data_IF_776499185031
#
_entry.id   IF_776499185031
#
_cell.length_a   1.000
_cell.length_b   1.000
_cell.length_c   1.000
_cell.angle_alpha   90.00
_cell.angle_beta   90.00
_cell.angle_gamma   90.00
#
_symmetry.space_group_name_H-M   'P 1'
#
loop_
_entity.id
_entity.type
_entity.pdbx_description
1 polymer ?
#
# COMPACT_ATOMS: atom_id res chain seq x y z
N UNK A 1 0.40 -14.81 -23.05
CA UNK A 1 0.48 -16.86 -23.61
C UNK A 1 -0.96 -17.11 -23.05
N UNK A 2 -1.21 -17.33 -21.74
CA UNK A 2 -2.46 -18.19 -21.42
C UNK A 2 -3.88 -18.08 -22.52
N UNK A 3 -4.33 -16.49 -22.22
CA UNK A 3 -5.84 -16.21 -22.53
C UNK A 3 -5.97 -16.14 -24.09
N UNK A 4 -4.45 -16.11 -24.93
CA UNK A 4 -4.73 -16.44 -25.90
C UNK A 4 -4.44 -17.46 -26.74
N UNK A 5 -4.17 -18.67 -26.24
CA UNK A 5 -4.03 -20.23 -26.36
C UNK A 5 -5.58 -21.24 -26.20
N UNK A 6 -6.34 -20.02 -25.23
CA UNK A 6 -7.63 -20.57 -24.66
C UNK A 6 -8.54 -20.60 -25.88
N UNK A 7 -9.56 -21.45 -26.34
CA UNK A 7 -10.68 -21.60 -26.74
C UNK A 7 -11.56 -21.02 -26.07
N UNK A 8 -12.66 -19.85 -27.05
CA UNK A 8 -13.27 -19.54 -26.37
C UNK A 8 -14.56 -20.65 -25.64
N UNK A 9 -15.28 -19.88 -24.45
CA UNK A 9 -15.54 -20.11 -23.15
C UNK A 9 -14.57 -21.11 -22.81
N UNK A 10 -13.27 -21.61 -22.62
CA UNK A 10 -12.16 -22.35 -22.01
C UNK A 10 -12.21 -21.64 -20.67
N UNK A 11 -11.71 -22.33 -20.03
CA UNK A 11 -11.46 -21.55 -18.55
C UNK A 11 -9.80 -21.58 -18.17
N UNK A 12 -9.24 -20.68 -17.37
CA UNK A 12 -7.91 -20.73 -17.09
C UNK A 12 -7.97 -19.92 -15.72
N UNK A 13 -6.95 -20.91 -14.73
CA UNK A 13 -6.92 -20.22 -13.46
C UNK A 13 -5.55 -19.83 -13.39
N UNK A 14 -5.66 -18.73 -12.31
CA UNK A 14 -3.92 -18.58 -12.01
C UNK A 14 -4.26 -18.38 -10.09
N UNK A 15 -3.09 -18.92 -9.74
CA UNK A 15 -2.41 -19.12 -8.71
C UNK A 15 -1.65 -17.68 -8.26
N UNK A 16 -1.94 -16.52 -7.96
CA UNK A 16 -0.87 -15.34 -7.76
C UNK A 16 -0.93 -14.24 -6.85
N UNK A 17 -0.48 -13.31 -6.66
CA UNK A 17 -0.81 -11.94 -5.72
C UNK A 17 -1.89 -11.17 -5.94
N UNK A 18 -2.21 -10.71 -4.63
CA UNK A 18 -3.88 -9.18 -5.13
C UNK A 18 -2.90 -8.18 -5.48
N UNK A 19 -1.84 -8.24 -5.94
CA UNK A 19 -1.53 -7.13 -6.31
C UNK A 19 -2.11 -6.74 -7.46
N UNK A 20 -2.16 -7.38 -8.70
CA UNK A 20 -2.58 -6.99 -10.15
C UNK A 20 -3.97 -6.35 -9.70
N UNK A 21 -4.99 -7.49 -8.98
CA UNK A 21 -6.24 -6.48 -9.09
C UNK A 21 -6.60 -5.41 -8.30
N UNK A 22 -5.21 -5.09 -7.05
CA UNK A 22 -5.90 -3.90 -6.34
C UNK A 22 -4.95 -2.83 -6.87
N UNK A 23 -4.46 -2.66 -7.57
CA UNK A 23 -3.56 -1.83 -8.42
C UNK A 23 -4.15 -0.61 -9.43
N UNK A 24 -3.55 0.30 -9.55
CA UNK A 24 -3.90 1.25 -10.63
C UNK A 24 -2.80 0.91 -11.82
N UNK A 25 -3.17 2.30 -12.74
CA UNK A 25 -2.12 1.91 -13.90
C UNK A 25 -0.89 3.08 -13.81
N UNK A 26 -0.82 2.90 -12.60
CA UNK A 26 0.83 3.42 -12.38
C UNK A 26 1.83 2.45 -11.75
N UNK A 27 1.45 1.33 -12.52
CA UNK A 27 1.96 -0.23 -11.85
C UNK A 27 2.20 -0.75 -13.61
N UNK A 28 3.05 -1.87 -13.10
CA UNK A 28 3.27 -2.79 -14.52
C UNK A 28 2.35 -3.35 -14.98
N UNK A 29 0.81 -3.41 -14.20
CA UNK A 29 -0.13 -4.16 -14.67
C UNK A 29 -1.40 -3.02 -15.90
N UNK A 30 -1.16 -1.99 -16.09
CA UNK A 30 -1.22 -1.18 -17.20
C UNK A 30 -2.33 -1.46 -18.48
N UNK A 31 -1.61 -2.67 -18.41
CA UNK A 31 -1.72 -3.69 -20.00
C UNK A 31 -2.56 -4.73 -19.92
N UNK A 32 -2.55 -5.29 -18.90
CA UNK A 32 -3.01 -6.77 -18.14
C UNK A 32 -4.65 -6.48 -18.00
N UNK A 33 -5.23 -5.68 -16.82
CA UNK A 33 -6.52 -5.31 -16.53
C UNK A 33 -7.05 -5.18 -18.56
N UNK A 34 -7.01 -4.04 -18.79
CA UNK A 34 -7.90 -3.91 -19.97
C UNK A 34 -7.57 -5.25 -20.76
N UNK A 35 -6.75 -5.86 -21.09
CA UNK A 35 -6.79 -7.25 -22.01
C UNK A 35 -7.67 -8.48 -21.45
N UNK A 36 -7.89 -8.30 -20.09
CA UNK A 36 -8.33 -9.31 -19.41
C UNK A 36 -9.72 -9.30 -19.52
N UNK A 37 -10.33 -7.58 -19.19
CA UNK A 37 -11.77 -7.38 -19.49
C UNK A 37 -11.85 -7.28 -21.06
N UNK A 38 -11.13 -7.51 -22.02
CA UNK A 38 -11.76 -7.25 -23.28
C UNK A 38 -12.26 -8.64 -23.93
N UNK A 39 -11.05 -9.84 -23.45
CA UNK A 39 -10.93 -10.76 -23.69
C UNK A 39 -11.67 -12.15 -22.85
N UNK A 40 -12.15 -11.81 -22.20
CA UNK A 40 -12.07 -12.72 -20.76
C UNK A 40 -13.74 -11.98 -19.75
N UNK A 41 -14.05 -13.07 -18.98
CA UNK A 41 -14.62 -13.16 -17.75
C UNK A 41 -14.08 -13.36 -16.90
N UNK A 42 -14.08 -12.50 -16.00
CA UNK A 42 -13.75 -12.93 -14.44
C UNK A 42 -14.72 -13.80 -14.06
N UNK A 43 -14.79 -15.14 -13.68
CA UNK A 43 -15.82 -15.72 -13.33
C UNK A 43 -15.64 -15.81 -11.63
N UNK A 44 -14.50 -16.40 -10.92
CA UNK A 44 -14.54 -16.54 -9.66
C UNK A 44 -13.15 -15.84 -9.13
N UNK A 45 -12.94 -15.74 -7.89
CA UNK A 45 -11.83 -14.82 -7.22
C UNK A 45 -12.12 -16.13 -6.09
N UNK A 46 -10.92 -16.59 -5.38
CA UNK A 46 -10.65 -16.90 -3.86
C UNK A 46 -9.70 -15.78 -3.31
N UNK A 47 -9.88 -15.22 -2.72
CA UNK A 47 -8.75 -14.35 -1.37
C UNK A 47 -8.45 -15.74 -0.19
N UNK A 48 -6.88 -16.38 -0.81
CA UNK A 48 -6.29 -17.30 0.41
C UNK A 48 -5.65 -16.39 1.15
N UNK A 49 -6.43 -14.92 1.65
CA UNK A 49 -5.60 -13.86 2.98
C UNK A 49 -4.12 -14.45 3.15
N UNK A 50 -3.98 -14.99 4.64
CA UNK A 50 -2.33 -15.10 4.79
C UNK A 50 -2.23 -16.58 4.66
N UNK A 51 -2.81 -17.47 4.07
CA UNK A 51 -2.29 -18.93 3.40
C UNK A 51 -0.91 -18.88 3.11
N UNK A 52 -0.04 -19.64 3.00
CA UNK A 52 0.73 -19.82 2.62
C UNK A 52 0.60 -21.43 1.52
N UNK A 53 -0.32 -21.06 0.53
CA UNK A 53 -0.43 -22.25 -0.28
C UNK A 53 0.74 -22.98 -0.39
N UNK A 54 1.84 -22.65 -1.07
CA UNK A 54 3.23 -22.44 -1.35
C UNK A 54 4.00 -21.95 -0.13
N UNK A 55 4.58 -23.15 0.90
CA UNK A 55 5.47 -22.77 1.99
C UNK A 55 6.97 -22.25 1.21
N UNK A 56 7.16 -23.18 0.49
CA UNK A 56 9.21 -23.22 0.07
C UNK A 56 8.77 -22.12 -1.28
N UNK A 57 8.05 -21.75 -1.94
CA UNK A 57 7.69 -20.49 -2.87
C UNK A 57 7.95 -19.51 -2.35
N UNK A 58 9.05 -18.63 -3.50
CA UNK A 58 9.18 -17.10 -2.61
C UNK A 58 8.14 -15.97 -3.40
N UNK A 59 7.52 -15.41 -2.56
CA UNK A 59 7.04 -14.53 -2.90
C UNK A 59 5.39 -14.48 -2.03
N UNK A 60 4.13 -13.43 -2.19
CA UNK A 60 3.06 -13.75 -2.22
C UNK A 60 2.13 -14.59 -2.73
N UNK A 61 1.36 -15.60 -2.39
CA UNK A 61 0.24 -16.71 -3.26
C UNK A 61 -0.63 -16.41 -2.15
N UNK A 62 -1.69 -14.95 -2.30
CA UNK A 62 -2.63 -14.84 -1.87
C UNK A 62 -3.78 -14.74 -2.42
N UNK A 63 -4.32 -14.64 -3.94
CA UNK A 63 -5.76 -15.36 -4.52
C UNK A 63 -5.36 -16.25 -5.49
N UNK A 64 -6.57 -16.96 -5.77
CA UNK A 64 -6.71 -17.74 -7.14
C UNK A 64 -7.83 -16.69 -7.87
N UNK A 65 -8.02 -17.00 -9.20
CA UNK A 65 -8.60 -16.40 -9.76
C UNK A 65 -9.10 -17.18 -11.33
N UNK A 66 -9.96 -16.98 -11.72
CA UNK A 66 -10.70 -18.05 -12.76
C UNK A 66 -11.23 -17.16 -13.86
N UNK A 67 -10.58 -17.51 -15.00
CA UNK A 67 -10.99 -16.34 -16.09
C UNK A 67 -11.34 -17.41 -17.36
N UNK A 68 -12.72 -16.65 -18.17
CA UNK A 68 -13.13 -17.79 -18.96
C UNK A 68 -13.17 -16.57 -20.07
N UNK A 69 -12.47 -17.28 -21.11
CA UNK A 69 -12.57 -16.39 -22.83
C UNK A 69 -13.79 -16.30 -23.09
N UNK A 70 -14.30 -15.43 -23.74
CA UNK A 70 -14.97 -14.32 -24.30
C UNK A 70 -15.19 -15.29 -25.69
N UNK A 71 -16.38 -15.66 -25.87
CA UNK A 71 -16.69 -15.78 -27.33
C UNK A 71 -16.94 -14.57 -28.05
N UNK A 72 -17.23 -14.13 -29.66
CA UNK A 72 -17.31 -13.22 -30.04
C UNK A 72 -18.74 -12.52 -30.27
N UNK A 73 -19.77 -13.36 -30.37
CA UNK A 73 -21.54 -13.56 -29.69
C UNK A 73 -21.06 -12.43 -28.60
N UNK A 74 -20.35 -12.84 -27.82
CA UNK A 74 -20.43 -12.30 -25.76
C UNK A 74 -20.13 -10.93 -25.77
N UNK A 75 -18.64 -10.79 -26.71
CA UNK A 75 -18.63 -9.36 -27.05
C UNK A 75 -19.62 -8.71 -27.46
N UNK A 76 -20.00 -9.02 -28.89
CA UNK A 76 -20.96 -8.44 -29.61
C UNK A 76 -22.28 -8.03 -28.83
N UNK A 77 -22.31 -9.25 -28.09
CA UNK A 77 -23.83 -9.11 -27.27
C UNK A 77 -23.53 -7.74 -25.54
N UNK A 78 -22.07 -8.04 -25.75
CA UNK A 78 -21.86 -6.79 -24.50
C UNK A 78 -22.18 -7.77 -23.10
N UNK A 79 -22.30 -8.76 -22.91
CA UNK A 79 -22.66 -10.07 -22.14
C UNK A 79 -22.11 -9.46 -20.48
N UNK A 80 -22.80 -9.45 -19.37
CA UNK A 80 -22.48 -9.41 -18.27
C UNK A 80 -22.65 -10.64 -17.45
N UNK A 81 -21.64 -11.11 -16.86
CA UNK A 81 -21.30 -11.72 -15.75
C UNK A 81 -21.20 -11.51 -14.33
N UNK A 82 -22.04 -12.17 -13.40
CA UNK A 82 -21.94 -12.27 -11.99
C UNK A 82 -20.16 -12.91 -11.76
N UNK A 83 -19.58 -12.33 -10.46
CA UNK A 83 -18.30 -12.96 -10.11
C UNK A 83 -18.25 -13.61 -8.97
N UNK A 84 -17.95 -14.45 -8.53
CA UNK A 84 -18.12 -15.71 -7.73
C UNK A 84 -17.23 -15.80 -6.59
N UNK A 85 -17.20 -14.94 -5.39
CA UNK A 85 -15.90 -14.79 -4.20
C UNK A 85 -16.20 -16.17 -3.50
N UNK A 86 -14.96 -16.41 -2.92
CA UNK A 86 -14.48 -17.18 -1.86
C UNK A 86 -14.00 -16.70 -1.54
N UNK A 87 -13.94 -16.16 -0.16
CA UNK A 87 -13.37 -15.57 1.07
C UNK A 87 -13.10 -16.45 2.37
N UNK A 88 -11.50 -16.84 3.06
CA UNK A 88 -10.88 -17.22 3.41
C UNK A 88 -10.37 -16.31 5.10
N UNK A 89 -11.66 -16.83 5.77
CA UNK A 89 -11.22 -15.72 7.01
C UNK A 89 -10.01 -15.86 8.06
N UNK A 90 -8.94 -15.11 7.78
CA UNK A 90 -7.96 -15.17 8.92
C UNK A 90 -7.71 -14.62 10.60
N UNK A 91 -8.90 -14.53 10.73
CA UNK A 91 -9.09 -14.07 11.96
C UNK A 91 -9.01 -15.49 13.34
N UNK A 92 -9.44 -16.02 12.66
CA UNK A 92 -9.00 -17.73 13.77
C UNK A 92 -8.24 -18.16 13.60
N UNK A 93 -6.51 -17.58 12.87
CA UNK A 93 -5.87 -18.69 12.08
C UNK A 93 -4.54 -18.59 13.43
N UNK A 94 -4.70 -17.36 14.80
CA UNK A 94 -3.43 -17.59 15.19
C UNK A 94 -2.91 -18.79 16.00
N UNK A 95 -4.49 -19.35 16.54
CA UNK A 95 -3.67 -20.42 18.16
C UNK A 95 -4.59 -21.39 18.11
N UNK A 96 -4.89 -22.24 16.63
CA UNK A 96 -5.77 -23.63 16.72
C UNK A 96 -5.09 -24.53 15.56
N UNK A 97 -4.12 -24.11 14.47
CA UNK A 97 -3.36 -25.16 13.77
C UNK A 97 -2.07 -25.57 13.14
N UNK A 98 -1.50 -26.27 14.13
CA UNK A 98 -0.13 -27.28 13.81
C UNK A 98 0.00 -27.78 12.80
N UNK A 99 0.35 -27.95 11.94
CA UNK A 99 1.23 -29.05 10.71
C UNK A 99 -0.18 -28.58 9.87
N UNK A 100 -1.95 -29.19 9.96
CA UNK A 100 -2.62 -29.54 9.24
C UNK A 100 -3.39 -28.56 8.68
N UNK A 101 -3.63 -27.82 9.14
CA UNK A 101 -4.30 -25.96 8.61
C UNK A 101 -4.71 -26.17 7.07
N UNK A 102 -3.75 -26.31 6.12
CA UNK A 102 -4.09 -26.08 4.68
C UNK A 102 -4.59 -27.35 3.94
N UNK A 103 -4.42 -28.38 4.76
CA UNK A 103 -5.67 -29.95 4.43
C UNK A 103 -6.65 -29.52 4.45
N UNK A 104 -7.53 -29.25 5.49
CA UNK A 104 -8.58 -28.67 6.14
C UNK A 104 -9.48 -27.91 5.27
N UNK A 105 -8.24 -26.62 4.82
CA UNK A 105 -8.91 -25.67 4.29
C UNK A 105 -9.07 -26.22 2.99
N UNK A 106 -8.82 -27.00 2.13
CA UNK A 106 -8.60 -27.05 1.05
C UNK A 106 -9.64 -28.57 0.97
N UNK A 107 -9.99 -29.10 1.50
CA UNK A 107 -11.20 -29.68 2.10
C UNK A 107 -12.05 -29.18 2.38
N UNK A 108 -12.00 -28.01 2.94
CA UNK A 108 -13.45 -27.49 2.78
C UNK A 108 -13.91 -26.53 1.87
N UNK A 109 -12.99 -25.88 1.06
CA UNK A 109 -13.23 -25.54 -0.18
C UNK A 109 -13.70 -26.49 -1.17
N UNK A 110 -13.17 -28.15 -1.32
CA UNK A 110 -14.00 -28.78 -1.79
C UNK A 110 -15.01 -29.22 -1.65
N UNK A 111 -15.31 -29.51 -0.28
CA UNK A 111 -16.96 -30.09 -0.01
C UNK A 111 -17.55 -28.74 -0.34
N UNK A 112 -17.25 -27.28 0.65
CA UNK A 112 -18.43 -25.59 0.10
C UNK A 112 -18.40 -26.15 -1.17
N UNK A 113 -17.83 -26.74 -2.67
CA UNK A 113 -18.00 -26.83 -3.68
C UNK A 113 -18.92 -27.54 -3.90
N UNK A 114 -19.12 -29.01 -3.04
CA UNK A 114 -20.64 -29.31 -3.24
C UNK A 114 -21.93 -28.84 -2.31
N UNK A 115 -21.62 -28.17 -1.29
CA UNK A 115 -22.70 -27.61 -0.46
C UNK A 115 -22.56 -26.38 -0.81
N UNK A 116 -24.01 -25.38 -0.53
CA UNK A 116 -23.84 -23.40 -0.61
C UNK A 116 -23.48 -23.04 1.17
N UNK A 117 -22.73 -23.97 1.53
CA UNK A 117 -22.86 -23.55 3.19
C UNK A 117 -21.84 -22.78 3.80
N UNK A 118 -22.01 -21.61 3.70
CA UNK A 118 -21.07 -21.05 4.20
C UNK A 118 -19.95 -21.32 5.70
N UNK A 119 -18.67 -21.44 5.55
CA UNK A 119 -18.29 -22.54 7.33
C UNK A 119 -17.42 -22.01 7.59
N UNK A 120 -17.23 -21.61 8.91
CA UNK A 120 -16.78 -21.08 10.00
C UNK A 120 -15.36 -20.31 9.59
N UNK A 121 -14.59 -20.75 8.33
CA UNK A 121 -13.37 -20.00 8.01
C UNK A 121 -13.74 -19.89 6.60
N UNK A 122 -14.45 -20.35 5.46
CA UNK A 122 -14.54 -20.09 4.35
C UNK A 122 -15.89 -19.20 4.11
N UNK A 123 -16.04 -18.16 3.16
CA UNK A 123 -17.41 -17.61 3.21
C UNK A 123 -17.84 -17.38 1.68
N UNK A 124 -18.39 -18.02 1.10
CA UNK A 124 -19.17 -17.75 -0.81
C UNK A 124 -19.76 -16.68 -0.84
N UNK A 125 -19.80 -15.78 -1.82
CA UNK A 125 -21.21 -14.71 -2.00
C UNK A 125 -20.76 -14.30 -3.49
N UNK A 126 -21.43 -13.54 -4.31
CA UNK A 126 -21.68 -12.99 -5.27
C UNK A 126 -21.08 -11.40 -4.83
N UNK A 127 -19.66 -10.81 -5.68
CA UNK A 127 -19.17 -9.37 -5.69
C UNK A 127 -20.06 -8.74 -6.15
N UNK A 128 -20.32 -7.35 -5.24
CA UNK A 128 -21.64 -6.88 -5.72
C UNK A 128 -20.97 -5.87 -6.96
N UNK A 129 -19.71 -6.28 -7.42
CA UNK A 129 -19.36 -6.17 -9.08
C UNK A 129 -19.26 -6.89 -9.81
N UNK A 130 -19.52 -6.62 -10.81
CA UNK A 130 -20.37 -7.51 -12.10
C UNK A 130 -19.21 -7.03 -13.27
N UNK A 131 -18.70 -7.83 -14.36
CA UNK A 131 -17.90 -8.06 -15.31
C UNK A 131 -17.84 -6.33 -16.03
N UNK A 132 -19.10 -5.75 -16.11
CA UNK A 132 -19.20 -4.68 -16.89
C UNK A 132 -18.99 -3.75 -15.94
N UNK A 133 -18.82 -3.40 -14.88
CA UNK A 133 -18.58 -2.64 -13.53
C UNK A 133 -16.87 -2.75 -13.04
N UNK A 134 -16.05 -4.02 -13.73
CA UNK A 134 -14.88 -3.80 -13.35
C UNK A 134 -13.85 -2.67 -14.63
N UNK A 135 -13.27 -1.71 -13.36
CA UNK A 135 -12.89 -0.52 -14.37
C UNK A 135 -11.36 -1.05 -14.82
N UNK A 136 -10.88 -0.65 -15.73
CA UNK A 136 -9.91 -1.24 -16.59
C UNK A 136 -8.28 -0.21 -16.04
N UNK A 137 -8.68 0.58 -15.37
CA UNK A 137 -7.83 1.31 -14.61
C UNK A 137 -7.52 1.54 -13.48
N UNK A 138 -8.81 1.06 -12.57
CA UNK A 138 -8.60 1.33 -10.83
C UNK A 138 -8.37 -0.13 -10.09
N UNK A 139 -8.56 -0.14 -8.82
CA UNK A 139 -9.08 -1.39 -8.21
C UNK A 139 -9.91 -1.91 -8.61
N UNK A 140 -10.24 -3.58 -8.51
CA UNK A 140 -11.21 -4.02 -8.72
C UNK A 140 -11.34 -4.34 -6.70
N UNK A 141 -12.14 -4.09 -6.23
CA UNK A 141 -12.57 -4.49 -5.16
C UNK A 141 -13.96 -5.47 -4.45
N UNK A 142 -13.61 -6.68 -5.02
CA UNK A 142 -13.85 -7.85 -5.65
C UNK A 142 -14.46 -8.45 -4.10
N UNK A 143 -14.24 -8.01 -3.28
CA UNK A 143 -14.16 -8.68 -1.48
C UNK A 143 -15.41 -7.73 -0.89
N UNK A 144 -16.00 -7.10 -1.96
CA UNK A 144 -16.93 -5.86 -1.77
C UNK A 144 -18.37 -6.88 -2.19
N UNK A 145 -19.28 -7.30 -1.00
CA UNK A 145 -20.75 -8.20 -0.92
C UNK A 145 -21.62 -6.84 -1.36
N UNK A 146 -22.55 -7.26 -1.81
CA UNK A 146 -23.85 -6.71 -2.54
C UNK A 146 -24.60 -5.98 -1.41
N UNK A 147 -24.59 -6.49 -0.29
CA UNK A 147 -24.63 -5.63 1.47
C UNK A 147 -24.46 -4.06 1.52
N UNK A 148 -22.73 -4.64 1.31
CA UNK A 148 -21.88 -3.40 1.53
C UNK A 148 -22.03 -1.95 0.66
N UNK A 149 -22.00 -2.71 -0.50
CA UNK A 149 -22.39 -2.03 -2.03
C UNK A 149 -23.66 -0.99 -1.57
N UNK A 150 -24.65 -1.64 -0.87
CA UNK A 150 -25.77 -0.87 -0.63
C UNK A 150 -25.71 0.29 0.74
N UNK A 151 -24.76 0.00 1.18
CA UNK A 151 -24.47 0.99 2.26
C UNK A 151 -23.49 2.29 1.42
N UNK A 152 -22.70 1.94 0.79
CA UNK A 152 -21.83 2.80 0.10
C UNK A 152 -22.48 3.66 -1.28
N UNK A 153 -23.49 3.03 -1.71
CA UNK A 153 -24.30 4.10 -2.60
C UNK A 153 -24.62 4.72 -1.51
N UNK A 154 -25.51 4.24 -0.40
CA UNK A 154 -26.18 5.14 0.58
C UNK A 154 -25.09 6.22 1.14
N UNK A 155 -24.30 6.43 0.96
CA UNK A 155 -22.95 6.81 1.97
C UNK A 155 -22.69 8.00 0.40
N UNK A 156 -22.55 7.48 -0.92
CA UNK A 156 -22.70 8.44 -2.17
C UNK A 156 -23.79 9.04 -2.08
N UNK A 157 -24.85 8.60 -2.54
CA UNK A 157 -25.46 9.74 -2.35
C UNK A 157 -26.05 10.78 -1.51
N UNK A 158 -25.44 10.74 -0.40
CA UNK A 158 -25.64 11.50 0.74
C UNK A 158 -24.36 12.68 0.28
N UNK A 159 -22.98 12.36 -0.14
CA UNK A 159 -21.88 12.65 -0.78
C UNK A 159 -22.57 13.39 -1.92
N UNK A 160 -23.71 13.55 -2.21
CA UNK A 160 -23.57 14.78 -3.54
C UNK A 160 -24.06 16.03 -3.35
N UNK A 161 -23.01 16.24 -3.72
CA UNK A 161 -23.66 18.27 -3.97
C UNK A 161 -24.10 19.16 -5.42
N UNK A 162 -25.00 19.59 -5.41
CA UNK A 162 -25.11 20.15 -7.04
C UNK A 162 -25.07 18.68 -8.11
N UNK A 163 -25.32 18.09 -7.73
CA UNK A 163 -25.69 16.82 -8.48
C UNK A 163 -23.93 16.10 -9.09
N UNK A 164 -23.54 16.34 -8.36
CA UNK A 164 -21.83 15.55 -8.73
C UNK A 164 -21.45 14.58 -7.01
N UNK A 165 -20.54 13.97 -6.84
CA UNK A 165 -20.46 13.27 -5.95
C UNK A 165 -18.94 14.11 -5.41
N UNK A 166 -19.10 14.61 -4.19
CA UNK A 166 -18.01 14.81 -3.73
C UNK A 166 -17.35 13.93 -3.16
N UNK A 167 -15.63 14.11 -3.39
CA UNK A 167 -14.95 13.35 -2.57
C UNK A 167 -13.73 14.39 -1.88
N UNK A 168 -13.19 13.53 -0.41
CA UNK A 168 -12.33 13.74 0.62
C UNK A 168 -11.36 14.87 -0.10
N UNK A 169 -10.55 14.58 -1.39
CA UNK A 169 -9.53 15.53 -2.64
C UNK A 169 -10.37 16.78 -2.42
N UNK A 170 -11.77 16.96 -2.87
CA UNK A 170 -12.07 18.02 -3.16
C UNK A 170 -12.83 18.98 -2.30
N UNK A 171 -11.98 18.68 -0.93
CA UNK A 171 -11.83 19.45 0.63
C UNK A 171 -10.44 19.80 0.83
N UNK A 172 -9.96 18.84 1.01
CA UNK A 172 -8.62 18.59 2.17
C UNK A 172 -7.68 18.25 0.74
N UNK A 173 -5.99 18.76 1.00
CA UNK A 173 -4.92 18.25 0.10
C UNK A 173 -4.33 17.33 0.89
N UNK A 174 -4.86 15.85 0.16
CA UNK A 174 -4.40 14.89 0.69
C UNK A 174 -2.86 14.43 -0.05
N UNK A 175 -1.74 14.45 0.97
CA UNK A 175 -0.50 14.31 0.66
C UNK A 175 0.05 12.79 1.10
N UNK A 176 0.94 12.40 0.26
CA UNK A 176 1.90 11.27 1.45
C UNK A 176 2.75 11.95 2.56
N UNK A 177 3.11 11.19 3.43
CA UNK A 177 4.03 11.32 4.32
C UNK A 177 5.64 12.25 3.73
N UNK A 178 6.36 12.35 4.66
CA UNK A 178 8.00 12.16 4.27
C UNK A 178 8.20 11.42 3.95
N UNK A 179 9.01 11.30 2.66
CA UNK A 179 9.94 9.66 2.60
C UNK A 179 10.91 10.23 2.00
N UNK A 180 12.04 9.86 3.21
CA UNK A 180 13.14 10.13 3.45
C UNK A 180 14.09 8.88 3.14
N UNK A 181 15.01 9.25 2.07
CA UNK A 181 16.29 8.01 1.50
C UNK A 181 16.91 7.54 2.14
N UNK A 182 17.30 7.96 3.57
CA UNK A 182 17.83 6.87 4.60
C UNK A 182 17.39 7.58 6.01
N UNK A 183 16.46 6.78 6.53
CA UNK A 183 15.74 7.29 7.87
C UNK A 183 16.65 7.47 8.99
N UNK A 184 17.78 6.37 9.49
CA UNK A 184 18.59 6.88 9.99
C UNK A 184 19.58 7.50 10.06
N UNK A 185 20.06 8.29 9.15
CA UNK A 185 20.61 9.79 8.72
C UNK A 185 19.73 10.77 9.15
N UNK A 186 18.75 10.68 8.30
CA UNK A 186 17.69 12.27 8.81
C UNK A 186 16.89 12.08 9.77
N UNK A 187 16.83 11.00 10.40
CA UNK A 187 15.52 11.13 11.99
C UNK A 187 16.63 10.54 13.18
N UNK A 188 17.43 11.88 13.79
CA UNK A 188 17.94 11.68 15.01
C UNK A 188 16.94 10.80 16.25
N UNK A 189 17.45 9.91 16.55
CA UNK A 189 17.41 9.17 17.84
C UNK A 189 17.58 9.93 19.16
N UNK A 190 16.66 10.14 20.14
CA UNK A 190 16.85 10.38 21.21
C UNK A 190 17.65 9.27 22.01
N UNK A 191 18.60 9.22 22.86
CA UNK A 191 19.96 8.56 23.47
C UNK A 191 20.67 8.23 22.98
N UNK A 192 20.62 8.22 21.44
CA UNK A 192 22.08 7.46 20.89
C UNK A 192 22.73 8.52 19.74
N UNK A 193 22.05 9.59 18.84
CA UNK A 193 22.45 10.30 18.15
C UNK A 193 22.34 11.69 18.80
N UNK A 194 20.96 12.03 19.60
CA UNK A 194 21.02 12.91 20.24
C UNK A 194 20.51 13.32 21.66
N UNK A 195 21.31 14.47 22.38
CA UNK A 195 21.16 14.31 23.80
C UNK A 195 20.79 15.77 23.97
N UNK A 196 19.32 15.57 24.91
CA UNK A 196 18.94 17.07 25.26
C UNK A 196 19.29 17.04 26.77
N UNK A 197 19.53 18.57 27.09
CA UNK A 197 20.21 18.41 28.43
C UNK A 197 19.62 20.20 29.08
N UNK A 198 18.81 19.97 29.60
CA UNK A 198 18.85 21.82 30.28
C UNK A 198 18.02 22.45 28.89
N UNK A 199 17.34 22.28 28.05
CA UNK A 199 17.01 23.37 26.75
C UNK A 199 18.46 23.04 26.12
N UNK A 200 19.76 22.62 25.89
CA UNK A 200 20.54 22.46 25.28
C UNK A 200 20.85 21.01 24.31
N UNK A 201 20.77 21.20 23.21
CA UNK A 201 20.93 19.93 22.65
C UNK A 201 21.84 19.40 21.42
N UNK A 202 22.41 18.39 21.67
CA UNK A 202 23.71 17.83 21.34
C UNK A 202 23.63 16.96 20.48
N UNK A 203 23.89 16.84 18.88
CA UNK A 203 24.54 15.87 18.62
C UNK A 203 25.76 15.23 17.74
N UNK A 204 25.79 13.71 17.62
CA UNK A 204 26.89 12.37 17.95
C UNK A 204 27.18 13.03 16.45
N UNK A 205 28.57 13.58 16.26
CA UNK A 205 29.31 13.30 15.50
C UNK A 205 30.47 12.77 15.39
N UNK A 206 30.85 11.62 14.95
CA UNK A 206 32.17 10.87 14.42
C UNK A 206 32.18 10.19 16.15
N UNK A 207 31.42 10.27 16.67
CA UNK A 207 31.56 9.35 18.35
C UNK A 207 31.29 10.68 19.77
N UNK A 208 31.49 11.83 19.22
CA UNK A 208 31.47 13.00 20.17
C UNK A 208 30.21 13.89 19.73
N UNK A 209 29.69 14.43 21.37
CA UNK A 209 28.33 15.02 21.32
C UNK A 209 29.07 16.49 20.97
N UNK A 210 28.50 17.21 19.85
CA UNK A 210 28.50 18.65 19.59
C UNK A 210 27.43 19.27 20.08
N UNK A 211 27.14 20.58 20.65
CA UNK A 211 26.45 21.50 20.51
C UNK A 211 26.19 21.81 19.80
N UNK A 212 24.26 22.20 19.07
CA UNK A 212 24.04 22.43 18.49
C UNK A 212 23.56 24.07 18.46
N UNK A 213 23.35 24.98 17.83
CA UNK A 213 23.10 26.81 17.70
C UNK A 213 21.38 26.25 17.67
N UNK A 214 21.11 28.24 18.34
CA UNK A 214 19.76 28.35 18.17
C UNK A 214 19.09 28.09 16.90
N UNK A 215 19.46 28.61 15.75
CA UNK A 215 19.29 28.10 14.50
C UNK A 215 19.14 26.83 14.04
N UNK A 216 20.30 26.03 14.33
CA UNK A 216 19.85 24.53 14.26
C UNK A 216 19.20 23.71 14.85
N UNK A 217 18.43 23.86 15.86
CA UNK A 217 17.80 23.78 16.96
C UNK A 217 16.47 23.85 16.57
N UNK A 218 16.06 25.08 15.80
CA UNK A 218 15.01 25.35 14.97
C UNK A 218 14.31 24.10 13.78
N UNK A 219 15.71 23.89 12.97
CA UNK A 219 15.86 22.76 12.17
C UNK A 219 15.34 21.28 12.64
N UNK A 220 15.34 21.33 13.82
CA UNK A 220 14.80 19.34 14.25
C UNK A 220 13.26 19.56 14.37
N UNK A 221 12.74 19.14 13.73
CA UNK A 221 11.01 18.83 13.82
C UNK A 221 11.28 17.17 14.94
N UNK A 222 10.30 17.60 15.30
CA UNK A 222 9.47 16.04 15.87
C UNK A 222 8.63 15.59 14.63
N UNK A 223 9.45 13.88 14.49
CA UNK A 223 8.37 13.34 13.56
C UNK A 223 7.55 11.81 14.15
N UNK A 224 6.44 11.77 13.85
CA UNK A 224 5.63 10.84 14.28
C UNK A 224 5.42 9.40 12.77
N UNK A 225 5.49 8.29 12.99
CA UNK A 225 5.57 7.23 12.32
C UNK A 225 4.09 6.38 12.55
N UNK A 226 3.70 5.86 11.41
CA UNK A 226 2.57 4.74 11.88
C UNK A 226 2.40 3.89 13.13
N UNK A 227 3.35 3.62 13.99
CA UNK A 227 3.11 3.43 15.45
C UNK A 227 2.88 4.41 16.42
N UNK A 228 2.88 5.63 15.76
CA UNK A 228 2.35 7.07 16.92
C UNK A 228 1.24 6.88 16.65
N UNK A 229 0.11 6.98 15.34
CA UNK A 229 -0.92 6.99 15.52
C UNK A 229 -1.98 5.96 16.11
N UNK A 230 -3.05 6.80 16.45
CA UNK A 230 -3.91 5.72 17.26
C UNK A 230 -5.35 6.14 16.37
N UNK A 231 -6.38 5.33 16.81
CA UNK A 231 -7.53 5.69 16.70
C UNK A 231 -8.14 7.26 17.03
N UNK A 232 -8.72 8.25 15.53
CA UNK A 232 -9.11 9.40 16.10
C UNK A 232 -8.11 10.17 16.51
N UNK A 233 -6.69 10.01 16.70
CA UNK A 233 -5.39 10.78 16.77
C UNK A 233 -3.99 10.24 16.56
N UNK A 234 -3.39 10.99 17.64
CA UNK A 234 -1.65 10.47 17.70
C UNK A 234 -1.66 10.77 19.23
N UNK A 235 -0.17 9.99 19.91
CA UNK A 235 0.18 10.51 21.36
C UNK A 235 1.28 11.07 20.69
N UNK A 236 1.25 13.06 21.19
CA UNK A 236 2.79 13.62 21.09
C UNK A 236 3.70 13.02 21.70
N UNK A 237 3.46 12.33 22.87
CA UNK A 237 4.59 11.55 23.57
C UNK A 237 5.34 10.60 22.68
N UNK A 238 4.77 9.88 21.80
CA UNK A 238 5.04 8.87 21.32
C UNK A 238 5.85 9.21 19.82
N UNK A 239 6.76 10.18 19.90
CA UNK A 239 7.27 10.78 18.36
C UNK A 239 8.44 9.83 18.54
N UNK A 240 8.94 9.13 17.40
CA UNK A 240 10.09 8.84 16.41
C UNK A 240 11.57 9.65 17.09
N UNK A 241 11.72 10.42 16.75
CA UNK A 241 12.62 11.13 16.66
C UNK A 241 12.39 12.61 16.24
N UNK A 242 13.59 13.30 15.81
CA UNK A 242 14.02 14.61 15.76
C UNK A 242 13.85 14.43 14.10
N UNK A 243 13.23 14.73 13.06
CA UNK A 243 14.04 15.27 11.37
C UNK A 243 14.61 16.52 11.72
N UNK A 244 15.61 15.88 10.79
CA UNK A 244 16.62 17.79 9.96
C UNK A 244 15.55 18.17 8.88
N UNK A 245 15.00 19.36 8.96
CA UNK A 245 14.09 19.69 8.29
C UNK A 245 14.93 21.23 7.55
N UNK A 246 14.87 20.76 5.80
CA UNK A 246 14.98 22.68 5.73
C UNK A 246 13.62 22.66 4.43
N UNK A 247 13.24 23.48 4.36
CA UNK A 247 12.38 24.37 3.34
C UNK A 247 13.30 24.00 2.09
N UNK A 248 12.86 23.73 1.17
CA UNK A 248 13.27 23.78 -0.05
C UNK A 248 13.05 25.33 -1.01
N UNK A 249 12.41 25.97 -0.17
CA UNK A 249 11.90 27.15 -0.95
C UNK A 249 13.21 28.13 -0.30
N UNK A 250 13.51 28.10 0.57
CA UNK A 250 14.38 28.97 1.45
C UNK A 250 16.15 28.97 0.48
N UNK A 251 15.94 27.95 -0.40
CA UNK A 251 17.37 27.38 -1.55
C UNK A 251 17.18 27.50 -2.87
N UNK A 252 15.97 27.93 -3.32
CA UNK A 252 15.52 27.89 -4.70
C UNK A 252 16.35 29.08 -5.33
N UNK A 253 16.79 29.09 -6.42
CA UNK A 253 17.50 30.64 -7.16
C UNK A 253 18.49 30.80 -6.63
N UNK A 254 19.47 29.93 -5.43
CA UNK A 254 20.35 29.89 -5.15
C UNK A 254 21.69 29.10 -6.03
N UNK A 255 22.91 29.96 -6.36
CA UNK A 255 24.21 29.11 -6.75
C UNK A 255 24.49 27.59 -5.64
N UNK A 256 24.95 26.65 -6.26
CA UNK A 256 25.51 25.70 -4.84
C UNK A 256 26.13 26.02 -4.36
N UNK A 257 27.19 26.42 -4.74
CA UNK A 257 28.48 26.54 -4.02
C UNK A 257 28.07 27.96 -2.79
N UNK A 258 27.58 28.65 -3.26
CA UNK A 258 27.09 30.20 -2.26
C UNK A 258 26.14 29.66 -1.45
N UNK A 259 25.16 28.54 -1.68
CA UNK A 259 24.44 27.61 -0.76
C UNK A 259 25.07 27.15 0.12
N UNK A 260 26.38 26.11 -0.37
CA UNK A 260 26.69 25.58 0.65
C UNK A 260 27.35 25.88 1.69
N UNK A 261 28.04 27.44 1.14
CA UNK A 261 28.81 28.19 2.10
C UNK A 261 27.89 28.59 3.15
N UNK A 262 26.70 29.28 2.77
CA UNK A 262 25.64 30.02 3.80
C UNK A 262 25.09 28.74 4.83
N UNK A 263 24.92 27.38 4.08
CA UNK A 263 24.85 26.13 5.14
C UNK A 263 25.59 26.28 6.00
N UNK A 264 27.12 25.93 5.54
CA UNK A 264 28.14 25.59 6.86
C UNK A 264 27.98 26.62 7.58
N UNK A 265 28.19 28.05 7.51
CA UNK A 265 27.99 29.35 7.93
C UNK A 265 27.04 29.05 8.86
N UNK A 266 25.60 29.09 8.79
CA UNK A 266 24.14 29.11 9.55
C UNK A 266 24.33 27.70 10.12
N UNK A 267 24.43 26.32 9.68
CA UNK A 267 23.98 25.11 10.37
C UNK A 267 25.33 24.26 10.83
N UNK A 268 26.92 25.05 10.82
CA UNK A 268 27.73 24.12 11.52
C UNK A 268 27.95 22.73 11.88
N UNK A 269 27.36 22.33 12.49
CA UNK A 269 27.13 21.70 12.96
C UNK A 269 25.57 20.20 12.68
N UNK A 270 24.79 20.87 12.21
CA UNK A 270 24.93 20.06 11.49
C UNK A 270 25.02 19.80 10.08
N UNK A 271 25.52 20.71 9.35
CA UNK A 271 26.09 20.42 8.07
C UNK A 271 27.28 18.95 8.27
N UNK A 272 28.27 19.46 9.48
CA UNK A 272 28.98 18.82 9.78
C UNK A 272 28.45 17.03 9.85
N UNK A 273 27.33 17.14 10.52
CA UNK A 273 26.82 15.75 10.89
C UNK A 273 26.10 15.32 9.75
N UNK A 274 25.67 15.73 8.33
CA UNK A 274 25.28 15.04 7.80
C UNK A 274 26.55 15.17 6.17
N UNK A 275 27.79 16.11 6.61
CA UNK A 275 28.81 14.86 6.02
C UNK A 275 29.88 14.01 6.27
N UNK A 276 29.57 13.55 7.06
CA UNK A 276 30.08 12.30 7.99
C UNK A 276 29.61 11.16 7.11
N UNK A 277 28.28 10.85 6.89
CA UNK A 277 27.68 10.51 5.38
C UNK A 277 27.26 10.43 4.27
N UNK A 278 28.40 11.66 3.86
CA UNK A 278 28.67 12.20 2.66
C UNK A 278 28.61 10.64 1.80
N UNK A 279 29.77 9.80 1.65
CA UNK A 279 30.00 8.76 1.00
C UNK A 279 28.44 7.46 0.54
N UNK A 280 28.04 8.05 1.82
CA UNK A 280 26.93 6.64 1.72
C UNK A 280 25.74 7.45 1.23
N UNK A 281 25.06 8.84 1.07
CA UNK A 281 24.20 9.39 0.99
C UNK A 281 24.46 9.61 -1.07
N UNK A 282 25.73 9.61 -1.43
CA UNK A 282 26.03 9.80 -2.89
C UNK A 282 25.86 8.47 -3.74
N UNK A 283 25.76 7.09 -2.55
CA UNK A 283 25.12 5.94 -3.19
C UNK A 283 23.96 5.55 -3.86
N UNK A 284 23.38 6.55 -3.06
CA UNK A 284 21.80 7.09 -3.63
C UNK A 284 21.35 7.79 -4.12
N UNK A 285 22.47 8.72 -5.09
CA UNK A 285 21.98 9.85 -6.17
C UNK A 285 22.38 8.62 -7.42
N UNK A 286 22.49 8.05 -7.36
CA UNK A 286 23.47 7.31 -8.76
C UNK A 286 21.76 6.57 -9.64
N UNK A 287 20.48 6.15 -8.37
CA UNK A 287 19.72 5.21 -8.22
C UNK A 287 18.72 5.64 -8.69
N UNK A 288 18.06 6.94 -8.31
CA UNK A 288 17.15 8.25 -9.06
C UNK A 288 17.20 9.23 -9.58
#
# INVERSE_FOLDING_TARGET
LGIAKLKPGGILTYITTNYWITKSQKTGIKLLKPHILDECFLIQYIDLSRIRVFRDAQGQHNCIFSLQKKTENDKLKKINKKIDVVQISSSKHQNQFSGNANSVIFDTLNRSLKHSLNHNFVTRYQSALTNRELNNKGSWNLLYPIEVKNIVDKIKSFCRIKGKTTFLKDYFIIRNGLILIKDEIFILNPNEILKCRNNEVFVKINGEFVKLNEEEKKRLKKIYKSRSIRIYGYKMEDFHGYIIYFNKEEFKNRDKNKRNELLKKKYPVLTSYLHQYKEELEKYKVKN
#
